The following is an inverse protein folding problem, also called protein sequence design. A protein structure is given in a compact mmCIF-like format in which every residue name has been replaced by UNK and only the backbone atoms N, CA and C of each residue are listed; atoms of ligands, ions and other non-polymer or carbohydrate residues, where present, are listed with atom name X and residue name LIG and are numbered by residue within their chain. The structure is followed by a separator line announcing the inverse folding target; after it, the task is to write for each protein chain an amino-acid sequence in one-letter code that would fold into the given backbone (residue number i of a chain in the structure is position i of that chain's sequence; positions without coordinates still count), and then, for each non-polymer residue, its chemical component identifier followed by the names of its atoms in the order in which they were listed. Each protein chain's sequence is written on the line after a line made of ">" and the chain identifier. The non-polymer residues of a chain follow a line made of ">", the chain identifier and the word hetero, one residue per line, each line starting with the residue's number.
data_IF_593750916775
#
_entry.id   IF_593750916775
#
_cell.length_a   1.000
_cell.length_b   1.000
_cell.length_c   1.000
_cell.angle_alpha   90.00
_cell.angle_beta   90.00
_cell.angle_gamma   90.00
#
_symmetry.space_group_name_H-M   'P 1'
#
loop_
_entity.id
_entity.type
_entity.pdbx_description
1 polymer ?
#
# COMPACT_ATOMS: atom_id res chain seq x y z
N UNK A 1 -9.21 16.11 18.73
CA UNK A 1 -9.74 15.06 20.13
C UNK A 1 -11.29 14.86 19.74
N UNK A 2 -11.29 13.99 20.62
CA UNK A 2 -12.83 12.84 20.53
C UNK A 2 -12.89 12.66 22.42
N UNK A 3 -14.33 13.32 22.61
CA UNK A 3 -14.84 13.03 23.79
C UNK A 3 -15.52 11.93 23.80
N UNK A 4 -15.94 10.91 25.22
CA UNK A 4 -16.90 10.55 25.64
C UNK A 4 -18.01 10.53 25.29
N UNK A 5 -19.19 9.75 24.62
CA UNK A 5 -20.52 9.68 24.71
C UNK A 5 -21.07 10.32 25.90
N UNK A 6 -22.43 11.13 26.07
CA UNK A 6 -22.82 11.38 26.99
C UNK A 6 -24.03 10.49 26.66
N UNK A 7 -25.29 10.29 28.16
CA UNK A 7 -26.31 9.63 28.01
C UNK A 7 -27.41 9.59 27.07
N UNK A 8 -27.51 10.51 25.80
CA UNK A 8 -28.38 10.31 24.49
C UNK A 8 -27.35 10.47 23.69
N UNK A 9 -25.87 10.51 23.41
CA UNK A 9 -24.78 9.76 22.47
C UNK A 9 -24.32 8.76 22.65
N UNK A 10 -24.98 7.88 20.93
CA UNK A 10 -23.92 6.26 20.65
C UNK A 10 -22.97 6.60 20.34
N UNK A 11 -22.43 7.31 19.88
CA UNK A 11 -20.96 7.57 19.07
C UNK A 11 -20.22 8.87 19.78
N UNK A 12 -18.86 8.00 19.83
CA UNK A 12 -17.69 9.95 19.76
C UNK A 12 -18.02 10.77 19.03
N UNK A 13 -18.29 12.22 19.76
CA UNK A 13 -17.70 13.16 18.66
C UNK A 13 -16.69 13.60 18.16
N UNK A 14 -16.56 14.34 17.01
CA UNK A 14 -15.54 14.58 17.19
C UNK A 14 -15.43 15.99 17.38
N UNK A 15 -14.29 16.62 18.31
CA UNK A 15 -14.69 18.21 19.16
C UNK A 15 -13.69 19.11 17.95
N UNK A 16 -12.47 18.57 17.67
CA UNK A 16 -11.70 19.21 16.79
C UNK A 16 -10.73 18.31 15.89
N UNK A 17 -10.39 18.84 14.77
CA UNK A 17 -9.66 18.44 13.90
C UNK A 17 -7.91 19.17 14.03
N UNK A 18 -6.98 18.13 14.37
CA UNK A 18 -5.74 18.43 14.76
C UNK A 18 -4.98 18.51 13.45
N UNK A 19 -5.38 17.53 12.78
CA UNK A 19 -4.23 16.95 11.52
C UNK A 19 -5.41 16.36 9.76
N UNK A 20 -5.27 16.32 8.99
CA UNK A 20 -6.04 15.68 7.81
C UNK A 20 -4.76 15.16 7.01
N UNK A 21 -4.69 13.84 7.07
CA UNK A 21 -3.78 12.67 6.42
C UNK A 21 -2.58 13.11 6.47
N UNK A 22 -2.01 13.44 7.82
CA UNK A 22 -0.83 13.90 8.30
C UNK A 22 -0.28 15.45 8.01
N UNK A 23 -0.98 16.35 7.14
CA UNK A 23 -1.18 17.38 7.76
C UNK A 23 -1.62 18.49 8.23
N UNK A 24 -1.14 19.84 7.92
CA UNK A 24 -2.42 20.64 8.88
C UNK A 24 -3.71 20.81 7.85
N UNK A 25 -4.88 21.07 8.78
CA UNK A 25 -6.29 21.36 7.92
C UNK A 25 -6.11 22.75 7.02
N UNK A 26 -5.83 23.56 7.16
CA UNK A 26 -5.29 24.43 6.24
C UNK A 26 -5.02 24.49 4.44
N UNK A 27 -3.62 23.72 4.80
CA UNK A 27 -2.88 23.05 3.56
C UNK A 27 -3.76 22.26 2.35
N UNK A 28 -4.86 21.68 3.37
CA UNK A 28 -5.91 20.55 3.04
C UNK A 28 -7.05 20.77 2.23
N UNK A 29 -7.13 22.56 2.16
CA UNK A 29 -8.34 23.25 1.79
C UNK A 29 -8.10 23.13 0.20
N UNK A 30 -6.90 23.81 -0.09
CA UNK A 30 -6.36 23.98 -1.72
C UNK A 30 -6.05 22.82 -2.48
N UNK A 31 -6.27 21.41 -1.89
CA UNK A 31 -5.73 20.68 -2.27
C UNK A 31 -6.61 20.26 -4.05
N UNK A 32 -6.11 19.91 -5.22
CA UNK A 32 -6.74 19.21 -6.17
C UNK A 32 -7.09 18.15 -5.74
N UNK A 33 -8.45 17.94 -6.21
CA UNK A 33 -9.13 16.53 -6.14
C UNK A 33 -8.01 15.15 -7.11
N UNK A 34 -8.61 13.87 -6.36
CA UNK A 34 -7.54 13.04 -7.53
C UNK A 34 -7.96 12.95 -8.46
N UNK A 35 -9.48 12.98 -9.12
CA UNK A 35 -9.89 13.15 -10.05
C UNK A 35 -9.05 13.85 -11.78
N UNK A 36 -9.02 15.23 -10.82
CA UNK A 36 -8.30 16.12 -11.58
C UNK A 36 -6.96 16.04 -11.80
N UNK A 37 -6.38 15.03 -11.31
CA UNK A 37 -4.87 15.18 -11.85
C UNK A 37 -4.47 14.62 -12.93
N UNK A 38 -3.16 14.94 -13.48
CA UNK A 38 -2.98 14.46 -14.78
C UNK A 38 -2.51 12.68 -15.23
N UNK A 39 -3.06 12.08 -15.59
CA UNK A 39 -2.60 10.60 -15.58
C UNK A 39 -0.97 10.66 -16.08
N UNK A 40 0.07 10.15 -15.55
CA UNK A 40 1.25 9.86 -16.63
C UNK A 40 1.87 8.41 -16.47
N UNK A 41 2.49 8.14 -17.04
CA UNK A 41 2.97 6.61 -17.05
C UNK A 41 4.47 6.65 -15.74
N UNK A 42 4.42 5.60 -15.59
CA UNK A 42 5.52 5.46 -14.08
C UNK A 42 7.09 6.05 -14.95
N UNK A 43 7.65 7.29 -13.98
CA UNK A 43 8.38 7.15 -14.64
C UNK A 43 9.63 7.19 -13.83
N UNK A 44 9.56 6.90 -12.32
CA UNK A 44 10.48 5.67 -11.37
C UNK A 44 9.78 4.59 -11.24
N UNK A 45 11.12 4.00 -11.00
CA UNK A 45 10.86 1.62 -10.83
C UNK A 45 11.31 2.12 -9.75
N UNK A 46 10.49 1.03 -8.99
CA UNK A 46 10.38 0.40 -7.60
C UNK A 46 11.32 -1.07 -7.65
N UNK A 47 12.80 -0.57 -6.87
CA UNK A 47 13.80 -1.16 -6.89
C UNK A 47 13.16 -2.50 -6.31
N UNK A 48 13.26 -3.52 -6.46
CA UNK A 48 12.84 -4.78 -6.07
C UNK A 48 13.83 -5.85 -5.49
N UNK A 49 15.30 -5.25 -5.64
CA UNK A 49 16.47 -5.86 -5.43
C UNK A 49 17.43 -5.26 -5.20
N UNK A 50 17.99 -5.21 -4.46
CA UNK A 50 19.26 -4.62 -3.10
C UNK A 50 20.41 -4.75 -3.22
N UNK A 51 21.01 -6.43 -4.18
CA UNK A 51 21.68 -7.11 -4.15
C UNK A 51 22.34 -8.09 -3.29
N UNK A 52 21.86 -8.08 -2.60
CA UNK A 52 22.38 -9.26 -1.45
C UNK A 52 20.94 -9.93 -0.28
N UNK A 53 20.74 -11.34 -0.62
CA UNK A 53 19.78 -11.73 -0.16
C UNK A 53 18.49 -12.25 -0.97
N UNK A 54 18.21 -10.68 -2.10
CA UNK A 54 16.79 -10.89 -2.58
C UNK A 54 16.35 -12.50 -3.41
N UNK A 55 15.32 -12.58 -2.96
CA UNK A 55 14.91 -13.57 -3.94
C UNK A 55 14.77 -13.62 -4.94
N UNK A 56 14.57 -14.76 -5.85
CA UNK A 56 15.11 -15.02 -6.99
C UNK A 56 13.77 -14.64 -7.61
N UNK A 57 12.73 -14.61 -7.33
CA UNK A 57 11.54 -14.14 -7.82
C UNK A 57 11.07 -12.86 -7.84
N UNK A 58 11.94 -12.27 -7.22
CA UNK A 58 12.06 -10.60 -7.11
C UNK A 58 12.67 -10.05 -7.92
N UNK A 59 13.88 -10.97 -8.32
CA UNK A 59 14.58 -11.02 -9.09
C UNK A 59 14.55 -10.85 -10.59
N UNK A 60 13.55 -12.05 -10.90
CA UNK A 60 13.05 -12.24 -12.62
C UNK A 60 11.92 -11.06 -12.78
N UNK A 61 10.90 -10.85 -11.06
CA UNK A 61 10.29 -9.72 -11.79
C UNK A 61 10.97 -8.05 -12.11
N UNK A 62 12.09 -8.11 -11.77
CA UNK A 62 12.86 -6.93 -11.58
C UNK A 62 13.49 -6.67 -12.86
N UNK A 63 13.29 -7.33 -13.85
CA UNK A 63 14.60 -7.94 -15.27
C UNK A 63 13.10 -7.96 -16.14
N UNK A 64 12.14 -8.79 -15.69
CA UNK A 64 11.50 -8.93 -17.01
C UNK A 64 10.18 -8.04 -16.96
N UNK A 65 9.92 -7.48 -15.25
CA UNK A 65 8.35 -6.96 -15.83
C UNK A 65 8.52 -5.99 -14.62
N UNK A 66 9.75 -4.96 -14.43
CA UNK A 66 9.73 -4.25 -13.54
C UNK A 66 8.75 -3.29 -13.55
N UNK A 67 7.96 -3.07 -12.02
CA UNK A 67 6.97 -2.13 -11.48
C UNK A 67 7.79 -0.86 -10.93
N UNK A 68 6.65 0.50 -11.63
CA UNK A 68 6.89 1.54 -11.56
C UNK A 68 5.76 2.32 -10.63
N UNK A 69 6.11 3.30 -9.88
CA UNK A 69 5.60 4.17 -9.09
C UNK A 69 4.26 4.95 -10.12
N UNK A 70 2.95 4.22 -9.39
CA UNK A 70 1.85 4.55 -10.32
C UNK A 70 1.48 3.24 -11.28
N UNK A 71 1.93 1.79 -11.60
CA UNK A 71 2.22 0.92 -12.35
C UNK A 71 0.49 0.33 -11.81
N UNK A 72 0.03 -0.23 -12.86
CA UNK A 72 -1.22 -0.94 -12.82
C UNK A 72 -0.63 -2.30 -13.47
N UNK A 73 -0.43 -3.59 -12.61
CA UNK A 73 -0.06 -4.62 -12.63
C UNK A 73 -0.99 -5.86 -12.80
N UNK A 74 -1.05 -6.77 -13.06
CA UNK A 74 -1.85 -8.08 -13.06
C UNK A 74 -0.93 -9.37 -13.36
N UNK A 75 -0.97 -10.19 -11.92
CA UNK A 75 -0.50 -11.42 -11.97
C UNK A 75 -1.37 -12.80 -11.99
N UNK A 76 -0.89 -13.14 -12.86
CA UNK A 76 -1.71 -14.23 -13.64
C UNK A 76 -1.33 -15.60 -12.91
N UNK A 77 -2.16 -16.50 -12.03
CA UNK A 77 -1.56 -17.66 -10.87
C UNK A 77 -2.90 -18.53 -11.60
N UNK A 78 -2.43 -19.50 -11.68
CA UNK A 78 -2.90 -20.97 -11.00
C UNK A 78 -3.25 -21.03 -9.51
N UNK A 79 -4.23 -21.90 -8.84
CA UNK A 79 -4.14 -22.14 -7.54
C UNK A 79 -2.76 -23.23 -7.26
N UNK A 80 -1.88 -22.91 -6.03
CA UNK A 80 -1.20 -23.44 -5.33
C UNK A 80 0.34 -22.88 -6.42
N UNK A 81 0.18 -21.96 -7.38
CA UNK A 81 0.91 -21.77 -7.76
C UNK A 81 2.31 -20.88 -6.80
N UNK A 82 2.10 -20.14 -5.91
CA UNK A 82 2.74 -19.60 -5.06
C UNK A 82 2.62 -18.03 -5.26
N UNK A 83 1.35 -17.67 -5.76
CA UNK A 83 0.71 -16.26 -5.62
C UNK A 83 1.19 -15.46 -4.85
N UNK A 84 0.64 -15.97 -3.61
CA UNK A 84 0.77 -15.20 -1.99
C UNK A 84 2.55 -15.33 -1.48
N UNK A 85 3.53 -15.99 -2.08
CA UNK A 85 4.44 -15.96 -1.84
C UNK A 85 5.25 -15.09 -2.44
N UNK A 86 5.36 -14.96 -3.92
CA UNK A 86 5.50 -13.69 -4.60
C UNK A 86 5.15 -12.49 -4.30
N UNK A 87 3.68 -12.28 -3.96
CA UNK A 87 3.30 -10.86 -3.14
C UNK A 87 3.73 -10.67 -2.24
N UNK A 88 4.42 -11.37 -1.38
CA UNK A 88 4.67 -11.20 0.30
C UNK A 88 6.58 -10.72 -0.37
N UNK A 89 7.02 -11.12 -1.11
CA UNK A 89 8.45 -11.16 -1.63
C UNK A 89 8.59 -9.82 -2.06
N UNK A 90 7.15 -9.37 -3.28
CA UNK A 90 7.49 -8.07 -3.36
C UNK A 90 7.16 -6.83 -2.45
N UNK A 91 6.10 -7.16 -1.51
CA UNK A 91 6.00 -6.42 -0.43
C UNK A 91 7.02 -6.16 0.46
N UNK A 92 7.75 -6.93 0.71
CA UNK A 92 9.02 -6.98 1.77
C UNK A 92 10.33 -6.26 0.75
N UNK A 93 10.21 -6.56 -0.53
CA UNK A 93 11.16 -5.50 -1.10
C UNK A 93 10.95 -4.22 -1.14
N UNK A 94 9.76 -3.89 -1.44
CA UNK A 94 9.18 -2.69 -1.18
C UNK A 94 9.39 -1.82 -0.21
N UNK A 95 8.93 -2.07 0.96
CA UNK A 95 9.27 -2.16 2.54
C UNK A 95 10.47 -1.60 2.59
N UNK A 96 11.21 -2.42 2.42
CA UNK A 96 13.38 -2.14 2.66
C UNK A 96 13.41 -1.13 1.63
N UNK A 97 13.58 -1.15 0.32
CA UNK A 97 14.10 -0.67 -0.92
C UNK A 97 13.24 1.30 -0.65
N UNK A 98 12.24 1.00 -0.57
CA UNK A 98 11.21 2.50 -0.40
C UNK A 98 10.53 2.53 0.67
N UNK A 99 11.03 2.93 1.81
CA UNK A 99 10.03 3.21 2.97
C UNK A 99 9.32 4.42 3.35
N UNK A 100 9.58 5.20 2.03
CA UNK A 100 8.66 6.12 1.51
C UNK A 100 7.49 6.01 1.29
N UNK A 101 7.53 4.78 0.60
CA UNK A 101 6.00 4.08 -0.32
C UNK A 101 5.21 3.53 1.03
N UNK A 102 3.95 3.80 1.00
CA UNK A 102 2.68 3.78 1.76
C UNK A 102 1.97 2.31 1.47
N UNK A 103 2.75 1.08 1.69
CA UNK A 103 2.43 0.02 1.31
C UNK A 103 0.66 -0.36 2.25
N UNK A 104 -0.06 -0.94 1.58
CA UNK A 104 -1.13 -1.76 2.21
C UNK A 104 -1.30 -3.08 1.47
N UNK A 105 -2.04 -3.89 1.91
CA UNK A 105 -2.18 -5.38 1.56
C UNK A 105 -3.90 -5.52 1.50
N UNK A 106 -4.66 -5.89 0.76
CA UNK A 106 -5.77 -6.28 0.94
C UNK A 106 -5.99 -7.02 0.77
N UNK A 107 -6.47 -8.00 1.54
CA UNK A 107 -6.91 -9.39 1.20
C UNK A 107 -8.24 -9.42 1.35
N UNK A 108 -8.60 -9.98 0.24
CA UNK A 108 -10.65 -10.44 0.34
C UNK A 108 -10.64 -11.83 -0.44
N UNK A 109 -11.74 -12.54 0.86
CA UNK A 109 -12.26 -13.70 0.38
C UNK A 109 -11.23 -14.77 0.61
N UNK A 110 -9.98 -14.31 1.24
CA UNK A 110 -8.85 -15.48 1.85
C UNK A 110 -8.91 -16.24 3.04
N UNK A 111 -8.02 -17.01 2.73
CA UNK A 111 -8.66 -17.90 4.22
C UNK A 111 -7.40 -17.18 4.98
N UNK A 112 -8.26 -17.55 6.26
CA UNK A 112 -7.79 -16.75 8.00
C UNK A 112 -6.06 -16.91 8.16
N UNK A 113 -5.90 -17.93 7.72
CA UNK A 113 -4.37 -19.10 7.77
C UNK A 113 -3.24 -17.87 7.07
N UNK A 114 -4.16 -17.56 5.89
CA UNK A 114 -3.10 -17.18 5.26
C UNK A 114 -3.20 -15.62 5.60
N UNK A 115 -4.35 -14.89 5.95
CA UNK A 115 -4.43 -13.71 6.59
C UNK A 115 -3.68 -13.46 7.65
N UNK A 116 -3.12 -14.33 8.35
CA UNK A 116 -2.04 -14.73 9.61
C UNK A 116 -1.02 -14.55 8.83
N UNK A 117 -0.79 -15.07 8.39
CA UNK A 117 0.81 -15.36 7.42
C UNK A 117 1.51 -13.82 7.00
N UNK A 118 0.28 -13.44 6.16
CA UNK A 118 0.94 -11.98 5.81
C UNK A 118 0.90 -10.65 6.93
N UNK A 119 0.53 -11.13 7.89
CA UNK A 119 1.36 -9.82 8.94
C UNK A 119 2.15 -10.05 9.72
#
# INVERSE_FOLDING_TARGET
>A
PVRPPRDNEKFFPLIEVSSVNGCDPEIVRDRSPFENLTPLFPNEKFKLCSGKGDSMAARVVDLFAPIGKGQRALIVAQPKTGKTMLLKDIANAITANHPEAYLMMLLIDERPEEVTDMA
#
